data_IF_645148255449
#
_entry.id   IF_645148255449
#
_cell.length_a   1.000
_cell.length_b   1.000
_cell.length_c   1.000
_cell.angle_alpha   90.00
_cell.angle_beta   90.00
_cell.angle_gamma   90.00
#
_symmetry.space_group_name_H-M   'P 1'
#
loop_
_entity.id
_entity.type
_entity.pdbx_description
1 polymer ?
#
# COMPACT_ATOMS: atom_id res chain seq x y z
N UNK A 1 -38.63 2.26 37.52
CA UNK A 1 -37.26 1.77 37.97
C UNK A 1 -36.71 1.02 36.43
N UNK A 2 -35.72 1.83 35.75
CA UNK A 2 -35.02 1.81 34.49
C UNK A 2 -33.61 1.58 35.21
N UNK A 3 -33.38 0.54 34.97
CA UNK A 3 -31.73 -0.09 35.12
C UNK A 3 -30.97 0.12 33.88
N UNK A 4 -30.63 1.35 33.26
CA UNK A 4 -29.75 1.53 32.59
C UNK A 4 -28.20 0.83 33.02
N UNK A 5 -27.86 -0.31 31.92
CA UNK A 5 -26.64 -1.26 31.85
C UNK A 5 -25.80 -0.34 31.22
N UNK A 6 -24.66 0.08 31.45
CA UNK A 6 -23.58 0.75 31.13
C UNK A 6 -22.26 -0.28 30.65
N UNK A 7 -22.15 -0.48 29.27
CA UNK A 7 -21.86 -1.12 28.73
C UNK A 7 -20.15 -0.56 29.12
N UNK A 8 -19.20 -0.97 30.06
CA UNK A 8 -17.98 -0.37 30.19
C UNK A 8 -17.04 -0.77 29.40
N UNK A 9 -16.34 -0.64 27.98
CA UNK A 9 -15.30 -1.04 26.94
C UNK A 9 -14.14 -0.86 27.69
N UNK A 10 -13.69 -1.89 28.25
CA UNK A 10 -12.63 -2.43 29.21
C UNK A 10 -11.26 -2.42 27.94
N UNK A 11 -10.50 -1.37 27.95
CA UNK A 11 -9.52 -0.70 27.29
C UNK A 11 -8.46 -1.76 27.80
N UNK A 12 -8.12 -2.67 27.07
CA UNK A 12 -6.89 -3.39 27.38
C UNK A 12 -5.80 -2.70 26.40
N UNK A 13 -4.89 -1.84 27.48
CA UNK A 13 -3.50 -1.59 27.25
C UNK A 13 -2.61 -2.16 27.46
N UNK A 14 -2.00 -2.81 25.96
CA UNK A 14 -0.94 -3.86 26.36
C UNK A 14 0.25 -2.82 25.90
N UNK A 15 1.30 -2.42 27.16
CA UNK A 15 2.73 -2.35 26.75
C UNK A 15 2.86 -3.02 26.30
N UNK A 16 3.99 -3.20 25.23
CA UNK A 16 5.06 -3.87 24.92
C UNK A 16 6.45 -3.28 25.20
N UNK A 17 6.35 -4.13 26.16
CA UNK A 17 8.26 -3.86 26.47
C UNK A 17 9.07 -4.30 25.98
N UNK A 18 9.47 -3.90 25.33
CA UNK A 18 10.78 -4.18 24.14
C UNK A 18 11.15 -3.77 22.81
N UNK A 19 10.09 -3.03 22.12
CA UNK A 19 10.61 -2.20 21.20
C UNK A 19 10.51 -0.71 21.65
N UNK A 20 11.57 -0.30 20.96
CA UNK A 20 11.39 1.76 21.37
C UNK A 20 10.79 2.58 20.14
N UNK A 21 9.51 2.04 20.65
CA UNK A 21 8.80 2.94 19.83
C UNK A 21 8.44 4.56 21.16
N UNK A 22 8.92 5.87 20.79
CA UNK A 22 8.72 6.56 21.24
C UNK A 22 7.66 6.68 21.70
N UNK A 23 6.94 8.11 22.46
CA UNK A 23 5.85 8.05 23.32
C UNK A 23 4.71 8.50 22.72
N UNK A 24 5.11 8.37 21.74
CA UNK A 24 3.70 9.30 20.10
C UNK A 24 2.72 8.01 19.17
N UNK A 25 2.93 6.64 18.97
CA UNK A 25 2.52 5.99 18.46
C UNK A 25 2.14 4.36 19.13
N UNK A 26 0.22 4.55 19.59
CA UNK A 26 0.03 2.81 19.93
C UNK A 26 -0.41 2.52 18.86
N UNK A 27 0.02 0.92 18.81
CA UNK A 27 -0.27 0.03 17.95
C UNK A 27 -1.62 -0.54 18.40
N UNK A 28 -2.99 -0.24 17.85
CA UNK A 28 -3.91 -1.30 18.43
C UNK A 28 -4.49 -1.84 17.35
N UNK A 29 -4.27 -3.60 18.11
CA UNK A 29 -4.52 -4.78 17.35
C UNK A 29 -5.88 -5.41 17.64
N UNK A 30 -6.60 -5.07 16.68
CA UNK A 30 -8.02 -5.09 16.38
C UNK A 30 -8.30 -6.68 16.03
N UNK A 31 -7.80 -7.14 15.73
CA UNK A 31 -8.06 -8.86 15.63
C UNK A 31 -6.30 -9.55 16.14
N UNK A 32 -6.55 -10.04 17.38
CA UNK A 32 -5.65 -10.80 18.11
C UNK A 32 -4.57 -11.42 17.48
N UNK A 33 -4.96 -12.51 16.37
CA UNK A 33 -4.15 -12.89 15.29
C UNK A 33 -2.52 -12.31 15.09
N UNK A 34 -2.87 -10.98 15.09
CA UNK A 34 -1.87 -10.08 14.39
C UNK A 34 -0.96 -10.04 15.13
N UNK A 35 0.34 -10.01 15.15
CA UNK A 35 1.90 -9.22 15.67
C UNK A 35 2.54 -8.24 15.79
N UNK A 36 2.28 -7.15 15.43
CA UNK A 36 2.66 -5.69 14.95
C UNK A 36 4.35 -5.96 15.49
N UNK A 37 5.64 -5.62 14.69
CA UNK A 37 6.90 -5.05 14.88
C UNK A 37 7.39 -3.95 14.31
N UNK A 38 7.82 -3.47 14.75
CA UNK A 38 8.30 -2.03 14.01
C UNK A 38 10.00 -2.72 13.25
N UNK A 39 10.05 -2.44 12.34
CA UNK A 39 11.09 -3.31 11.12
C UNK A 39 12.30 -2.33 11.18
N UNK A 40 11.55 -0.74 10.53
CA UNK A 40 12.82 -0.01 10.11
C UNK A 40 12.08 1.01 10.36
N UNK A 41 12.86 2.40 10.47
CA UNK A 41 12.53 3.85 10.98
C UNK A 41 13.37 4.78 10.81
N UNK A 42 13.10 5.96 11.05
CA UNK A 42 13.88 7.20 10.34
C UNK A 42 15.67 7.11 10.58
N UNK A 43 15.60 6.36 11.97
CA UNK A 43 17.05 6.21 12.68
C UNK A 43 17.54 5.43 11.58
N UNK A 44 17.20 4.25 10.42
CA UNK A 44 17.84 3.67 9.53
C UNK A 44 18.14 4.17 8.21
N UNK A 45 17.45 5.67 8.09
CA UNK A 45 17.48 6.57 7.03
C UNK A 45 16.90 6.31 6.02
N UNK A 46 15.73 5.82 6.41
CA UNK A 46 14.10 6.49 5.89
C UNK A 46 14.03 8.14 6.00
N UNK A 47 12.77 8.68 5.10
CA UNK A 47 12.01 9.51 5.85
C UNK A 47 10.54 9.59 6.00
N UNK A 48 9.64 9.27 4.88
CA UNK A 48 8.55 8.87 4.52
C UNK A 48 8.07 8.23 3.72
N UNK A 49 8.35 7.06 3.88
CA UNK A 49 8.15 5.70 3.10
C UNK A 49 6.74 5.55 2.67
N UNK A 50 6.27 5.84 1.44
CA UNK A 50 4.94 5.74 0.72
C UNK A 50 4.95 3.87 0.39
N UNK A 51 4.76 3.74 -0.71
CA UNK A 51 4.81 2.59 -1.48
C UNK A 51 5.95 1.29 -1.34
N UNK A 52 5.62 0.69 -0.54
CA UNK A 52 6.38 -0.17 -0.82
C UNK A 52 5.99 -1.72 -1.18
N UNK A 53 7.44 -2.61 -1.47
CA UNK A 53 7.49 -3.63 -2.17
C UNK A 53 8.15 -4.60 -2.01
N UNK A 54 8.07 -5.69 -1.30
CA UNK A 54 8.39 -7.24 -1.00
C UNK A 54 8.84 -8.28 -2.53
N UNK A 55 11.01 -8.00 -2.89
CA UNK A 55 10.88 -8.43 -3.73
C UNK A 55 12.40 -9.04 -3.45
N UNK A 56 12.63 -10.57 -3.84
CA UNK A 56 13.54 -11.28 -3.70
C UNK A 56 14.60 -10.94 -2.05
N UNK A 57 13.97 -11.44 -0.87
CA UNK A 57 13.78 -11.49 0.10
C UNK A 57 14.36 -9.80 0.56
N UNK A 58 14.02 -8.78 -0.17
CA UNK A 58 14.35 -7.42 0.08
C UNK A 58 12.92 -6.54 0.26
N UNK A 59 13.27 -5.57 1.39
CA UNK A 59 12.33 -4.45 0.93
C UNK A 59 12.46 -3.28 0.34
N UNK A 60 12.01 -3.16 -0.19
CA UNK A 60 12.14 -1.74 -1.44
C UNK A 60 10.95 -0.37 -1.29
N UNK A 61 11.37 0.67 -0.63
CA UNK A 61 10.48 1.64 -0.53
C UNK A 61 10.87 2.78 -1.55
N UNK A 62 9.52 3.09 -1.52
CA UNK A 62 9.54 4.50 -2.15
C UNK A 62 9.32 5.60 -1.01
N UNK A 63 10.35 5.98 -0.37
CA UNK A 63 10.73 7.27 0.37
C UNK A 63 10.66 8.77 -0.15
N UNK A 64 9.15 9.14 -0.16
CA UNK A 64 8.58 10.25 -0.65
C UNK A 64 9.50 11.36 -0.18
N UNK A 65 9.27 11.31 0.87
CA UNK A 65 10.33 12.85 1.74
C UNK A 65 11.43 12.59 1.92
N UNK A 66 12.41 11.80 1.48
CA UNK A 66 14.01 11.52 1.84
C UNK A 66 13.74 11.61 -0.12
N UNK A 67 13.45 11.87 -0.81
CA UNK A 67 13.10 11.96 -3.10
C UNK A 67 14.02 10.36 -3.57
N UNK A 68 13.86 9.66 -2.89
CA UNK A 68 14.42 8.59 -3.14
C UNK A 68 13.79 6.86 -3.11
N UNK A 69 13.82 5.77 -4.11
CA UNK A 69 14.00 4.74 -3.79
C UNK A 69 15.24 3.79 -2.65
N UNK A 70 14.80 3.57 -1.59
CA UNK A 70 15.50 2.72 -0.26
C UNK A 70 15.29 1.19 -0.47
N UNK A 71 16.38 0.59 -0.17
CA UNK A 71 16.51 -1.00 -0.03
C UNK A 71 16.80 -1.17 1.30
N UNK A 72 16.27 -1.89 1.64
CA UNK A 72 16.33 -3.23 3.11
C UNK A 72 16.53 -4.18 3.00
N UNK A 73 17.46 -4.50 3.27
CA UNK A 73 18.29 -6.30 3.22
C UNK A 73 18.52 -6.61 4.92
N UNK A 74 17.36 -7.04 5.65
CA UNK A 74 17.01 -7.29 7.10
C UNK A 74 18.74 -6.72 8.11
N UNK A 75 19.60 -5.79 7.57
CA UNK A 75 20.34 -5.12 7.88
C UNK A 75 20.50 -4.12 8.67
N UNK A 76 20.93 -3.23 9.72
CA UNK A 76 20.95 -2.18 10.20
C UNK A 76 20.71 -0.95 9.60
N UNK A 77 21.38 -0.94 8.29
CA UNK A 77 21.25 0.08 7.16
C UNK A 77 20.31 -0.17 6.21
N UNK A 78 19.75 0.62 6.16
CA UNK A 78 19.02 1.45 4.11
C UNK A 78 19.56 2.04 3.35
N UNK A 79 19.90 1.25 2.02
CA UNK A 79 20.58 1.41 0.76
C UNK A 79 19.58 2.08 0.35
N UNK A 80 20.28 3.35 -0.08
CA UNK A 80 20.04 4.18 -1.37
C UNK A 80 20.30 3.03 -3.05
N UNK A 81 18.76 3.18 -3.68
CA UNK A 81 18.88 2.72 -4.90
C UNK A 81 18.91 3.80 -5.80
N UNK A 82 18.38 5.17 -5.93
CA UNK A 82 18.32 5.93 -6.57
C UNK A 82 17.65 7.04 -6.03
N UNK A 83 17.76 8.47 -6.64
CA UNK A 83 17.71 9.58 -5.53
C UNK A 83 17.09 11.07 -6.50
N UNK A 84 17.43 11.82 -5.69
CA UNK A 84 16.51 13.12 -6.53
C UNK A 84 17.95 13.80 -7.42
N UNK A 85 19.29 13.12 -7.06
CA UNK A 85 20.40 13.74 -8.20
C UNK A 85 19.98 12.93 -9.64
N UNK A 86 18.99 11.93 -10.08
CA UNK A 86 18.57 11.92 -11.07
C UNK A 86 16.96 12.43 -11.34
N UNK A 87 16.37 13.56 -10.73
CA UNK A 87 15.49 14.32 -10.87
C UNK A 87 13.97 13.65 -9.81
N UNK A 88 14.61 12.71 -9.29
CA UNK A 88 12.91 11.93 -8.34
C UNK A 88 12.33 12.90 -7.69
N UNK A 89 11.25 13.39 -7.11
CA UNK A 89 10.88 14.61 -6.71
C UNK A 89 10.08 13.44 -5.57
N UNK A 90 8.92 12.62 -6.05
CA UNK A 90 7.80 12.14 -5.05
C UNK A 90 7.15 10.93 -5.60
N UNK A 91 8.54 9.69 -5.05
CA UNK A 91 8.33 8.54 -5.71
C UNK A 91 7.41 7.65 -4.73
N UNK A 92 6.21 7.23 -5.24
CA UNK A 92 4.73 6.92 -4.93
C UNK A 92 4.38 5.72 -5.27
N UNK A 93 4.16 4.81 -5.99
CA UNK A 93 3.72 3.16 -6.11
C UNK A 93 5.04 2.40 -7.23
N UNK A 94 5.15 0.96 -6.46
CA UNK A 94 6.48 0.39 -7.38
C UNK A 94 5.74 -0.81 -7.66
N UNK A 95 5.57 -1.51 -8.88
CA UNK A 95 6.13 -2.49 -9.65
C UNK A 95 6.95 -3.46 -10.25
N UNK A 96 7.35 -4.92 -9.91
CA UNK A 96 8.62 -5.59 -10.62
C UNK A 96 7.32 -6.17 -11.64
N UNK A 97 8.28 -6.04 -13.07
CA UNK A 97 7.75 -7.30 -13.84
C UNK A 97 8.52 -8.76 -13.59
N UNK A 98 8.20 -9.47 -14.50
CA UNK A 98 8.89 -10.86 -14.47
C UNK A 98 10.56 -10.83 -15.26
N UNK A 99 10.72 -10.00 -15.79
CA UNK A 99 12.15 -9.87 -15.96
C UNK A 99 13.38 -9.13 -15.12
N UNK A 100 12.48 -8.86 -13.87
CA UNK A 100 13.44 -8.22 -12.97
C UNK A 100 13.52 -6.84 -13.09
N UNK A 101 12.91 -5.82 -14.03
CA UNK A 101 12.87 -4.74 -13.62
C UNK A 101 11.79 -4.17 -12.83
N UNK A 102 12.26 -3.01 -11.86
CA UNK A 102 11.35 -2.12 -11.25
C UNK A 102 11.07 -0.90 -11.68
N UNK A 103 9.60 -0.88 -11.74
CA UNK A 103 9.05 0.45 -12.24
C UNK A 103 8.37 0.91 -10.85
N UNK A 104 8.61 2.13 -10.84
CA UNK A 104 7.63 2.85 -9.64
C UNK A 104 7.22 4.47 -10.50
N UNK A 105 6.49 4.92 -9.95
CA UNK A 105 5.56 6.46 -10.32
C UNK A 105 6.22 7.28 -9.45
N UNK A 106 6.03 8.78 -10.06
CA UNK A 106 6.45 9.78 -9.44
C UNK A 106 5.48 10.77 -9.35
N UNK A 107 4.95 11.54 -8.35
CA UNK A 107 4.26 12.37 -8.06
C UNK A 107 4.17 14.22 -9.07
N UNK A 108 5.30 14.35 -8.76
CA UNK A 108 5.29 15.44 -8.71
C UNK A 108 6.10 15.91 -9.54
N UNK A 109 7.27 14.69 -10.16
CA UNK A 109 8.05 14.85 -11.60
C UNK A 109 6.75 14.64 -12.14
N UNK A 110 5.70 13.73 -12.46
CA UNK A 110 5.02 13.23 -13.10
C UNK A 110 5.41 12.39 -14.01
N UNK A 111 5.57 10.88 -13.39
CA UNK A 111 5.81 10.21 -14.48
C UNK A 111 6.06 8.71 -14.22
N UNK A 112 6.02 7.35 -14.82
CA UNK A 112 6.99 6.68 -14.72
C UNK A 112 8.12 6.07 -14.98
N UNK A 113 8.66 5.47 -14.29
CA UNK A 113 10.51 5.71 -14.27
C UNK A 113 10.44 4.11 -14.02
N UNK A 114 11.64 3.71 -14.43
CA UNK A 114 12.43 2.30 -14.81
C UNK A 114 13.91 2.25 -13.45
N UNK A 115 13.52 1.05 -12.92
CA UNK A 115 15.22 0.75 -12.55
C UNK A 115 15.60 -0.57 -13.16
N UNK A 116 16.61 -0.51 -13.95
CA UNK A 116 16.63 -2.03 -15.02
C UNK A 116 17.57 -2.78 -13.48
N UNK A 117 17.48 -4.23 -14.06
CA UNK A 117 18.56 -5.17 -13.35
C UNK A 117 19.93 -4.77 -13.11
N UNK A 118 20.51 -3.84 -14.00
CA UNK A 118 21.75 -3.22 -13.65
C UNK A 118 21.68 -1.79 -12.60
N UNK A 119 20.84 -1.63 -12.17
CA UNK A 119 20.04 -0.78 -11.36
C UNK A 119 20.52 0.52 -11.82
N UNK A 120 20.46 0.79 -13.43
CA UNK A 120 19.82 1.99 -13.84
C UNK A 120 18.58 2.30 -14.16
N UNK A 121 18.37 3.93 -13.61
CA UNK A 121 17.14 4.57 -13.26
C UNK A 121 17.04 5.46 -14.39
N UNK A 122 15.57 5.50 -15.08
CA UNK A 122 15.24 6.25 -16.30
C UNK A 122 13.94 6.18 -16.28
N UNK A 123 13.37 7.88 -16.96
CA UNK A 123 12.22 8.09 -17.21
C UNK A 123 11.45 7.58 -18.63
N UNK A 124 10.93 6.17 -18.18
CA UNK A 124 10.32 5.45 -19.39
C UNK A 124 8.88 6.68 -20.30
N UNK A 125 8.08 7.39 -19.10
CA UNK A 125 7.43 8.08 -19.74
C UNK A 125 6.93 9.28 -18.65
N UNK A 126 7.00 10.16 -19.06
CA UNK A 126 6.32 11.59 -17.92
C UNK A 126 5.39 12.44 -18.84
N UNK A 127 5.66 13.63 -18.32
CA UNK A 127 4.85 14.76 -18.79
C UNK A 127 4.72 15.69 -20.26
N UNK A 128 6.02 14.94 -21.02
CA UNK A 128 5.91 15.46 -22.25
C UNK A 128 5.37 14.28 -23.01
N UNK A 129 4.47 12.89 -22.28
CA UNK A 129 3.51 12.42 -23.43
C UNK A 129 2.07 12.25 -22.29
N UNK A 130 2.04 13.12 -21.58
CA UNK A 130 0.80 13.67 -21.08
C UNK A 130 0.98 12.71 -19.71
N UNK A 131 1.68 12.47 -18.68
CA UNK A 131 1.62 12.19 -17.48
C UNK A 131 1.70 13.37 -16.56
N UNK A 132 1.16 13.66 -15.66
CA UNK A 132 1.31 14.35 -14.95
C UNK A 132 1.27 14.21 -13.26
N UNK A 133 0.50 13.80 -12.69
CA UNK A 133 0.32 13.50 -11.53
C UNK A 133 0.29 12.01 -11.05
N UNK A 134 0.99 10.90 -10.98
CA UNK A 134 0.88 9.74 -11.23
C UNK A 134 1.35 8.96 -9.93
N UNK A 135 0.23 8.36 -9.72
CA UNK A 135 0.29 7.72 -8.69
C UNK A 135 0.25 5.98 -8.53
N UNK A 136 -0.89 5.53 -8.36
CA UNK A 136 -1.18 4.21 -8.32
C UNK A 136 -0.12 3.40 -9.91
N UNK A 137 0.00 2.00 -9.36
CA UNK A 137 0.53 1.68 -10.73
C UNK A 137 0.16 0.14 -10.66
N UNK A 138 0.41 -1.00 -11.66
CA UNK A 138 0.03 -2.20 -11.78
C UNK A 138 0.71 -2.33 -13.22
N UNK A 139 1.35 -3.75 -13.17
CA UNK A 139 1.41 -4.97 -14.15
C UNK A 139 0.26 -5.20 -15.06
N UNK A 140 -0.22 -4.57 -16.38
CA UNK A 140 -0.64 -5.75 -16.90
C UNK A 140 -0.65 -6.99 -16.87
N UNK A 141 -1.22 -8.10 -17.61
CA UNK A 141 -1.24 -9.45 -17.85
C UNK A 141 -1.20 -9.14 -19.54
N UNK A 142 -1.01 -7.96 -19.97
CA UNK A 142 -0.01 -7.87 -21.52
C UNK A 142 1.72 -7.22 -21.37
N UNK A 143 1.71 -7.47 -20.16
CA UNK A 143 3.46 -6.46 -20.11
C UNK A 143 3.54 -5.38 -19.83
N UNK A 144 2.60 -4.51 -20.36
CA UNK A 144 2.26 -2.73 -20.07
C UNK A 144 2.24 -2.43 -18.70
N UNK A 145 2.86 -1.18 -18.57
CA UNK A 145 2.70 -1.00 -16.97
C UNK A 145 1.20 0.04 -16.97
N UNK A 146 0.21 -0.16 -16.33
CA UNK A 146 -1.06 0.74 -15.74
C UNK A 146 -0.23 1.63 -14.85
N UNK A 147 -0.19 2.72 -15.09
CA UNK A 147 -0.01 4.32 -14.67
C UNK A 147 -1.70 4.85 -14.00
N UNK A 148 -2.20 5.39 -12.97
CA UNK A 148 -2.93 6.09 -12.05
C UNK A 148 -2.36 7.20 -12.44
N UNK A 149 -3.38 8.92 -12.84
CA UNK A 149 -2.93 9.86 -12.68
C UNK A 149 -4.31 10.86 -12.36
N UNK A 150 -4.04 11.44 -10.99
CA UNK A 150 -4.95 11.76 -10.21
C UNK A 150 -5.25 13.45 -10.47
N UNK A 151 -3.87 13.71 -11.10
CA UNK A 151 -4.67 15.17 -12.15
C UNK A 151 -5.60 15.43 -13.40
N UNK A 152 -5.11 14.17 -14.13
CA UNK A 152 -6.00 13.84 -15.11
C UNK A 152 -7.69 12.94 -14.68
N UNK A 153 -7.16 12.36 -13.56
CA UNK A 153 -8.40 11.46 -13.39
C UNK A 153 -8.66 10.35 -14.64
N UNK A 154 -7.71 9.29 -14.73
CA UNK A 154 -7.65 8.44 -15.94
C UNK A 154 -6.35 7.53 -15.40
N UNK A 155 -6.77 6.33 -15.76
CA UNK A 155 -6.10 5.22 -15.84
C UNK A 155 -4.97 4.83 -17.19
N UNK A 156 -3.82 5.57 -17.63
CA UNK A 156 -3.03 5.10 -18.63
C UNK A 156 -2.62 3.74 -19.35
N UNK A 157 -2.06 3.10 -20.06
CA UNK A 157 -1.49 1.75 -20.50
C UNK A 157 0.12 2.89 -20.83
N UNK A 158 1.14 1.96 -20.33
CA UNK A 158 2.08 3.06 -20.73
C UNK A 158 3.15 1.20 -21.43
N UNK A 159 3.59 1.31 -22.66
CA UNK A 159 4.65 0.40 -23.03
C UNK A 159 6.02 0.24 -22.81
N UNK A 160 6.68 -0.68 -22.93
CA UNK A 160 8.27 -0.76 -22.39
C UNK A 160 9.01 0.55 -22.97
N UNK A 161 8.32 0.94 -24.52
CA UNK A 161 9.20 1.77 -25.18
C UNK A 161 8.48 3.20 -24.92
N UNK A 162 7.76 3.51 -23.66
CA UNK A 162 7.14 4.48 -23.34
C UNK A 162 6.30 4.87 -24.33
N UNK A 163 4.99 4.12 -25.34
CA UNK A 163 4.09 5.19 -25.31
C UNK A 163 3.17 4.87 -24.50
N UNK A 164 2.23 5.85 -24.25
CA UNK A 164 1.25 6.38 -23.10
C UNK A 164 -0.07 6.02 -24.40
N UNK A 165 -1.24 5.24 -23.66
CA UNK A 165 -2.52 4.99 -24.30
C UNK A 165 -3.23 5.25 -23.08
N UNK A 166 -4.52 6.18 -23.58
CA UNK A 166 -5.92 5.83 -22.54
C UNK A 166 -6.24 4.18 -22.25
N UNK A 167 -5.73 4.12 -20.71
CA UNK A 167 -6.86 2.74 -20.52
C UNK A 167 -8.33 2.91 -19.91
N UNK A 168 -8.43 3.86 -18.99
CA UNK A 168 -9.56 4.22 -18.52
C UNK A 168 -9.70 6.19 -18.36
N UNK A 169 -11.02 6.18 -18.94
CA UNK A 169 -11.17 7.59 -18.74
C UNK A 169 -11.78 8.36 -17.80
N UNK A 170 -11.50 9.65 -17.62
CA UNK A 170 -12.06 10.12 -16.62
C UNK A 170 -13.98 10.13 -17.15
N UNK A 171 -14.35 9.58 -17.36
CA UNK A 171 -16.23 9.52 -17.49
C UNK A 171 -16.57 8.56 -17.07
N UNK A 172 -15.44 7.70 -16.93
CA UNK A 172 -15.68 6.70 -15.65
C UNK A 172 -15.83 6.44 -14.13
N UNK A 173 -15.38 7.96 -13.96
CA UNK A 173 -16.31 7.90 -12.12
C UNK A 173 -15.14 7.94 -11.52
N UNK A 174 -13.81 7.21 -11.59
CA UNK A 174 -12.50 7.28 -10.77
C UNK A 174 -11.94 8.77 -10.66
N UNK A 175 -11.63 9.31 -9.70
CA UNK A 175 -11.47 10.52 -9.62
C UNK A 175 -9.44 10.28 -9.06
N UNK A 176 -9.30 9.91 -8.72
CA UNK A 176 -7.98 9.56 -7.92
C UNK A 176 -6.94 8.29 -7.90
N UNK A 177 -6.81 7.57 -8.75
CA UNK A 177 -6.65 6.18 -8.59
C UNK A 177 -4.91 6.44 -8.16
N UNK A 178 -5.31 5.77 -6.86
CA UNK A 178 -3.93 5.67 -5.87
C UNK A 178 -3.25 4.72 -6.06
N UNK A 179 -3.93 3.41 -6.22
CA UNK A 179 -3.61 2.27 -6.18
C UNK A 179 -4.30 1.44 -6.98
N UNK A 180 -3.14 0.35 -7.88
CA UNK A 180 -3.89 -1.01 -8.46
C UNK A 180 -3.45 -2.36 -8.35
N UNK A 181 -4.19 -3.13 -8.16
CA UNK A 181 -3.94 -4.41 -8.19
C UNK A 181 -4.70 -5.33 -8.99
N UNK A 182 -4.05 -6.46 -9.90
CA UNK A 182 -4.30 -7.37 -10.30
C UNK A 182 -4.65 -8.49 -9.15
N UNK A 183 -6.03 -8.76 -9.25
CA UNK A 183 -6.29 -10.16 -8.25
C UNK A 183 -6.75 -11.12 -9.30
N UNK A 184 -7.31 -12.15 -8.72
CA UNK A 184 -7.78 -13.13 -9.29
C UNK A 184 -8.74 -13.21 -10.48
N UNK A 185 -8.60 -13.77 -11.35
CA UNK A 185 -9.52 -13.72 -12.56
C UNK A 185 -9.47 -12.78 -13.33
N UNK A 186 -8.20 -12.35 -12.99
CA UNK A 186 -7.69 -10.94 -14.15
C UNK A 186 -8.69 -9.78 -13.50
N UNK A 187 -9.32 -9.72 -12.64
CA UNK A 187 -9.72 -8.54 -12.11
C UNK A 187 -8.94 -7.42 -11.72
N UNK A 188 -8.89 -5.96 -12.21
CA UNK A 188 -7.71 -5.36 -12.03
C UNK A 188 -8.38 -4.64 -10.67
N UNK A 189 -8.37 -4.46 -9.57
CA UNK A 189 -8.97 -3.03 -8.34
C UNK A 189 -8.33 -2.15 -8.70
N UNK A 190 -9.18 -1.49 -8.07
CA UNK A 190 -8.42 0.52 -7.97
C UNK A 190 -9.26 1.19 -6.83
N UNK A 191 -7.82 1.45 -6.01
CA UNK A 191 -8.62 2.63 -4.53
C UNK A 191 -7.94 3.63 -5.41
N UNK A 192 -9.32 4.25 -4.45
CA UNK A 192 -9.98 5.32 -4.87
C UNK A 192 -9.70 6.43 -3.44
N UNK A 193 -8.71 7.12 -3.27
CA UNK A 193 -8.53 8.23 -1.75
C UNK A 193 -9.43 9.12 -1.53
N UNK A 194 -9.74 9.62 -3.28
CA UNK A 194 -10.51 10.82 -3.26
C UNK A 194 -11.84 10.62 -2.87
N UNK A 195 -12.31 10.13 -3.30
CA UNK A 195 -13.98 9.28 -3.22
C UNK A 195 -14.13 8.23 -2.59
N UNK A 196 -13.10 8.11 -1.23
CA UNK A 196 -13.14 6.76 -0.69
C UNK A 196 -13.74 5.71 -1.59
N UNK A 197 -13.61 5.44 -2.60
CA UNK A 197 -14.21 4.11 -3.64
C UNK A 197 -12.57 2.80 -3.30
N UNK A 198 -13.85 1.68 -3.28
CA UNK A 198 -12.41 1.03 -3.84
C UNK A 198 -13.45 0.13 -5.20
N UNK A 199 -12.63 0.63 -6.47
CA UNK A 199 -13.12 -0.49 -7.72
C UNK A 199 -12.47 -1.67 -8.44
N UNK A 200 -13.55 -2.13 -8.88
CA UNK A 200 -13.17 -3.77 -10.03
C UNK A 200 -13.31 -3.07 -11.17
N UNK A 201 -12.20 -3.62 -12.13
CA UNK A 201 -12.54 -3.37 -13.54
C UNK A 201 -12.38 -4.89 -13.92
N UNK A 202 -13.77 -5.76 -14.39
CA UNK A 202 -13.43 -7.03 -14.62
C UNK A 202 -13.14 -6.96 -16.06
N UNK A 203 -12.27 -7.85 -16.81
CA UNK A 203 -11.66 -8.63 -18.35
C UNK A 203 -13.17 -8.23 -19.14
N UNK A 204 -14.17 -7.89 -18.93
CA UNK A 204 -15.11 -7.54 -19.62
C UNK A 204 -15.55 -6.20 -19.90
N UNK A 205 -14.11 -5.66 -18.82
CA UNK A 205 -14.42 -4.07 -19.17
C UNK A 205 -15.64 -3.38 -18.58
N UNK A 206 -16.31 -3.98 -17.39
CA UNK A 206 -16.97 -3.40 -16.82
C UNK A 206 -16.49 -2.74 -15.12
N UNK A 207 -16.72 -2.06 -14.92
CA UNK A 207 -16.21 -0.74 -13.43
C UNK A 207 -17.30 -1.00 -12.46
N UNK A 208 -17.19 -1.97 -11.22
CA UNK A 208 -17.70 -1.85 -10.71
C UNK A 208 -17.41 -1.08 -8.99
N UNK A 209 -18.42 -0.32 -8.02
CA UNK A 209 -18.03 0.09 -7.16
C UNK A 209 -18.14 -1.32 -5.80
N UNK A 210 -16.94 -1.91 -5.66
CA UNK A 210 -17.15 -3.02 -4.68
C UNK A 210 -17.25 -2.45 -3.12
N UNK A 211 -16.58 -1.27 -2.42
CA UNK A 211 -16.67 -0.61 -1.49
C UNK A 211 -16.92 0.89 -1.79
N UNK A 212 -17.64 1.19 -1.18
CA UNK A 212 -18.23 2.98 -1.25
C UNK A 212 -19.03 3.01 0.13
N UNK A 213 -19.36 4.43 0.19
CA UNK A 213 -19.96 5.20 1.31
C UNK A 213 -19.64 4.73 2.77
N UNK A 214 -18.64 4.19 3.00
CA UNK A 214 -18.41 3.48 4.75
C UNK A 214 -17.46 4.46 5.44
N UNK A 215 -18.20 4.55 6.54
CA UNK A 215 -17.64 5.64 7.67
C UNK A 215 -16.49 4.83 7.90
N UNK A 216 -15.35 5.92 8.29
CA UNK A 216 -13.89 5.60 8.35
C UNK A 216 -13.18 4.52 7.33
N UNK A 217 -13.84 4.75 5.83
CA UNK A 217 -12.91 3.63 5.14
C UNK A 217 -12.54 5.14 3.80
N UNK A 218 -11.45 4.63 4.07
CA UNK A 218 -10.46 5.52 2.74
C UNK A 218 -9.07 4.89 1.93
N UNK A 219 -8.96 4.22 1.32
CA UNK A 219 -8.42 3.31 0.68
C UNK A 219 -7.44 3.54 -0.09
N UNK A 220 -5.75 3.48 0.55
CA UNK A 220 -5.03 4.01 0.07
C UNK A 220 -3.99 3.11 -1.01
N UNK A 221 -3.12 2.39 -0.67
CA UNK A 221 -2.74 1.66 -0.86
C UNK A 221 -3.35 -0.15 -1.06
N UNK A 222 -3.69 -0.78 -2.34
CA UNK A 222 -4.00 -2.40 -2.30
C UNK A 222 -3.20 -3.28 -3.01
N UNK A 223 -3.08 -4.39 -1.83
CA UNK A 223 -1.90 -5.89 -2.11
C UNK A 223 -2.71 -6.80 -1.79
N UNK A 224 -2.86 -7.62 -3.42
CA UNK A 224 -3.47 -8.45 -3.49
C UNK A 224 -2.20 -10.18 -3.01
N UNK A 225 -2.93 -10.89 -2.12
CA UNK A 225 -2.07 -12.13 -1.73
C UNK A 225 -2.79 -13.18 -1.12
N UNK A 226 -2.74 -14.15 -1.59
CA UNK A 226 -3.48 -15.59 -1.26
C UNK A 226 -5.64 -15.73 -0.93
N UNK A 227 -5.48 -14.93 -2.28
CA UNK A 227 -7.37 -14.74 -1.99
C UNK A 227 -7.63 -13.93 -1.57
N UNK A 228 -6.56 -12.73 -0.78
CA UNK A 228 -7.00 -11.69 0.08
C UNK A 228 -6.62 -10.24 -0.53
N UNK A 229 -7.39 -9.51 -0.37
CA UNK A 229 -7.10 -7.97 -0.81
C UNK A 229 -6.88 -7.17 0.51
N UNK A 230 -5.32 -6.99 1.07
CA UNK A 230 -5.01 -6.18 2.05
C UNK A 230 -5.37 -4.72 1.26
N UNK A 231 -5.84 -3.95 2.46
CA UNK A 231 -6.01 -2.18 2.10
C UNK A 231 -5.83 -2.08 3.03
N UNK A 232 -4.57 -0.55 3.01
CA UNK A 232 -4.09 0.58 3.67
C UNK A 232 -5.14 1.75 3.78
N UNK A 233 -5.16 2.24 4.64
CA UNK A 233 -6.59 3.48 4.89
C UNK A 233 -5.71 4.77 6.03
N UNK A 234 -5.08 5.82 4.44
CA UNK A 234 -4.22 6.59 5.03
C UNK A 234 -5.07 7.27 6.30
N UNK A 235 -6.49 7.89 6.14
CA UNK A 235 -6.94 9.40 6.52
C UNK A 235 -7.14 8.50 7.98
N UNK A 236 -7.63 7.30 8.41
CA UNK A 236 -7.94 6.66 9.40
C UNK A 236 -7.07 5.37 9.98
N UNK A 237 -5.83 5.39 9.74
CA UNK A 237 -4.96 4.96 10.30
C UNK A 237 -4.89 3.43 10.26
N UNK A 238 -5.61 2.28 9.48
CA UNK A 238 -5.80 1.56 9.56
C UNK A 238 -5.08 0.54 8.23
N UNK A 239 -4.91 -0.78 8.22
CA UNK A 239 -5.01 -1.97 7.92
C UNK A 239 -5.59 -2.90 7.74
N UNK A 240 -6.75 -2.97 6.70
CA UNK A 240 -8.11 -3.73 6.99
C UNK A 240 -7.53 -5.00 5.52
N UNK A 241 -8.28 -6.30 5.91
CA UNK A 241 -8.54 -6.99 4.55
C UNK A 241 -9.50 -7.03 3.74
N UNK A 242 -9.53 -7.62 2.84
CA UNK A 242 -11.51 -7.52 1.72
C UNK A 242 -11.20 -9.58 0.84
N UNK A 243 -12.49 -9.62 1.36
CA UNK A 243 -12.45 -10.91 0.24
C UNK A 243 -14.48 -10.51 0.11
N UNK A 244 -14.67 -11.06 -1.07
CA UNK A 244 -16.35 -10.72 -1.45
C UNK A 244 -16.87 -11.82 -0.73
N UNK A 245 -16.46 -12.67 0.08
CA UNK A 245 -17.28 -13.72 0.51
C UNK A 245 -17.67 -12.75 2.25
N UNK A 246 -15.89 -12.43 2.96
CA UNK A 246 -16.64 -11.90 4.58
C UNK A 246 -16.72 -10.29 4.35
N UNK A 247 -16.35 -9.60 3.25
CA UNK A 247 -16.18 -8.30 3.24
C UNK A 247 -15.08 -7.70 4.09
N UNK A 248 -15.39 -6.31 4.31
CA UNK A 248 -14.13 -5.59 4.95
C UNK A 248 -13.88 -5.79 6.07
N UNK A 249 -12.80 -6.14 6.84
CA UNK A 249 -12.37 -6.35 8.05
C UNK A 249 -11.13 -5.19 8.66
N UNK A 250 -11.23 -4.94 9.71
CA UNK A 250 -10.09 -3.88 10.21
C UNK A 250 -9.11 -5.26 10.76
N UNK A 251 -7.85 -5.08 10.81
CA UNK A 251 -6.83 -6.00 10.85
C UNK A 251 -6.37 -5.26 12.54
N UNK A 252 -5.63 -3.93 11.73
CA UNK A 252 -4.83 -3.32 12.87
C UNK A 252 -5.17 -1.78 12.53
N UNK A 253 -5.35 -1.21 13.44
CA UNK A 253 -5.75 0.19 13.90
C UNK A 253 -4.44 0.66 14.61
N UNK A 254 -3.90 1.81 14.27
CA UNK A 254 -2.66 2.84 14.97
C UNK A 254 -3.79 3.72 15.16
N UNK A 255 -3.18 4.03 16.58
CA UNK A 255 -3.73 4.81 17.65
C UNK A 255 -2.87 5.90 17.60
N UNK A 256 -2.99 7.43 17.65
CA UNK A 256 -2.58 8.23 17.48
C UNK A 256 -3.02 9.73 17.01
N UNK A 257 -2.34 10.86 16.76
CA UNK A 257 -2.98 11.70 16.11
C UNK A 257 -2.18 11.79 14.81
N UNK A 258 -1.78 11.14 13.84
CA UNK A 258 -1.95 11.66 12.21
C UNK A 258 -0.84 10.52 12.10
N UNK A 259 -1.12 9.21 11.69
CA UNK A 259 -0.56 8.25 10.84
C UNK A 259 -1.35 7.74 10.05
N UNK A 260 -0.32 8.59 8.62
CA UNK A 260 -1.06 7.69 7.62
C UNK A 260 -0.11 6.46 7.40
N UNK A 261 -1.14 5.48 7.29
CA UNK A 261 -0.93 4.13 6.55
C UNK A 261 -0.92 3.94 5.19
N UNK A 262 0.18 3.89 4.65
CA UNK A 262 0.45 4.29 3.34
C UNK A 262 0.46 2.95 2.40
N UNK A 263 1.97 2.12 2.26
CA UNK A 263 2.09 1.46 1.54
C UNK A 263 1.74 0.06 1.70
N UNK A 264 1.52 -1.23 1.35
CA UNK A 264 0.96 -2.42 1.74
C UNK A 264 1.68 -3.70 0.91
N UNK A 265 2.54 -4.70 1.80
CA UNK A 265 3.53 -5.77 0.94
C UNK A 265 3.42 -7.02 1.62
N UNK A 266 3.52 -7.98 1.12
CA UNK A 266 3.95 -9.38 1.82
C UNK A 266 4.97 -10.36 1.29
N UNK A 267 5.99 -10.48 2.79
CA UNK A 267 7.28 -11.51 2.05
C UNK A 267 7.15 -12.63 1.45
N UNK A 268 7.63 -13.53 1.28
CA UNK A 268 7.75 -14.79 0.56
C UNK A 268 7.09 -15.71 1.78
N UNK A 269 7.00 -15.50 2.73
CA UNK A 269 6.46 -16.60 3.93
C UNK A 269 4.93 -15.93 4.38
N UNK A 270 4.06 -14.67 3.26
CA UNK A 270 2.83 -14.26 3.73
C UNK A 270 2.98 -13.23 4.60
N UNK A 271 3.84 -13.11 5.41
CA UNK A 271 3.90 -11.82 6.63
C UNK A 271 3.94 -10.54 5.55
N UNK A 272 3.00 -9.65 6.58
CA UNK A 272 2.61 -7.91 6.05
C UNK A 272 3.33 -7.53 6.38
N UNK A 273 4.33 -6.04 5.61
CA UNK A 273 4.39 -5.15 5.92
C UNK A 273 3.42 -4.19 5.50
N UNK A 274 3.74 -3.04 6.71
CA UNK A 274 3.28 -1.76 6.30
C UNK A 274 3.78 -0.49 6.36
N UNK A 275 4.02 0.52 5.58
CA UNK A 275 4.76 1.97 5.60
C UNK A 275 4.05 2.95 6.19
N UNK A 276 4.15 3.76 7.34
CA UNK A 276 3.74 4.39 7.86
C UNK A 276 4.56 5.93 7.82
N UNK A 277 3.71 6.91 7.70
CA UNK A 277 4.27 8.15 8.05
C UNK A 277 3.39 9.23 9.19
N UNK A 278 4.54 9.59 9.82
CA UNK A 278 4.35 10.71 10.88
C UNK A 278 4.24 12.11 10.50
N UNK A 279 3.24 12.92 9.98
CA UNK A 279 3.16 13.95 9.27
C UNK A 279 3.58 15.05 10.19
N UNK A 280 3.41 14.90 11.78
CA UNK A 280 3.70 15.72 12.67
C UNK A 280 5.32 15.80 12.79
N UNK A 281 5.75 14.94 12.67
CA UNK A 281 7.51 14.46 12.85
C UNK A 281 8.12 14.59 11.90
N UNK A 282 7.63 14.40 10.39
CA UNK A 282 8.40 14.34 9.36
C UNK A 282 8.88 12.62 9.25
N UNK A 283 8.80 11.95 9.79
CA UNK A 283 9.18 10.11 10.25
C UNK A 283 8.16 9.89 9.52
N UNK A 284 9.68 8.41 9.67
CA UNK A 284 8.65 6.74 8.79
C UNK A 284 9.06 6.02 9.27
N UNK A 285 8.36 4.59 9.28
CA UNK A 285 8.05 3.98 9.79
C UNK A 285 7.85 2.38 8.93
N UNK A 286 8.58 1.15 9.17
CA UNK A 286 7.81 0.18 8.15
C UNK A 286 7.53 -1.03 9.41
N UNK A 287 6.32 -1.38 9.19
CA UNK A 287 6.31 -2.48 10.87
C UNK A 287 5.51 -3.46 9.95
N UNK A 288 6.10 -4.93 10.51
CA UNK A 288 6.19 -6.15 10.15
C UNK A 288 4.73 -6.66 10.67
N UNK A 289 3.47 -7.21 10.49
CA UNK A 289 2.81 -7.98 10.65
C UNK A 289 2.77 -9.15 10.85
N UNK A 290 3.47 -9.95 12.25
CA UNK A 290 3.71 -11.69 12.24
C UNK A 290 2.11 -11.72 12.41
N UNK A 291 2.33 -13.05 11.81
CA UNK A 291 0.46 -13.86 11.93
C UNK A 291 1.17 -14.80 13.63
N UNK A 292 0.35 -14.69 14.54
CA UNK A 292 0.44 -15.73 15.64
C UNK A 292 -0.28 -16.91 15.52
N UNK A 293 0.69 -17.89 14.43
CA UNK A 293 0.21 -19.52 14.42
C UNK A 293 -0.31 -20.37 15.68
N UNK A 294 0.00 -19.65 16.70
CA UNK A 294 -0.14 -20.40 17.72
C UNK A 294 -2.20 -20.12 18.12
N UNK A 295 -2.89 -19.10 17.77
CA UNK A 295 -4.01 -18.71 17.46
C UNK A 295 -4.86 -19.36 16.29
N UNK A 296 -4.32 -19.55 15.19
CA UNK A 296 -4.90 -20.45 14.71
C UNK A 296 -5.05 -21.81 14.20
N UNK A 297 -5.43 -22.37 15.84
CA UNK A 297 -5.89 -23.91 15.80
C UNK A 297 -7.19 -23.52 15.73
N UNK A 298 -7.80 -23.78 14.86
CA UNK A 298 -9.42 -23.66 14.63
C UNK A 298 -9.56 -24.60 15.70
N UNK A 299 -10.32 -25.09 16.98
CA UNK A 299 -10.76 -26.17 17.30
C UNK A 299 -11.16 -27.32 16.28
N UNK A 300 -11.40 -28.31 15.74
CA UNK A 300 -11.20 -29.61 15.01
C UNK A 300 -12.98 -30.18 15.93
N UNK A 301 -13.60 -28.66 16.74
CA UNK A 301 -14.76 -29.02 17.38
C UNK A 301 -16.21 -28.81 15.96
N UNK A 302 -15.98 -27.93 15.13
CA UNK A 302 -16.38 -27.20 14.31
C UNK A 302 -16.94 -27.67 12.63
N UNK A 303 -16.36 -29.32 12.70
CA UNK A 303 -16.57 -29.79 11.45
C UNK A 303 -17.48 -30.95 11.46
N UNK A 304 -18.60 -31.13 12.56
CA UNK A 304 -19.73 -31.46 12.43
C UNK A 304 -20.87 -31.03 12.60
N UNK A 305 -21.65 -30.45 12.04
CA UNK A 305 -23.32 -30.43 12.26
C UNK A 305 -23.48 -30.67 10.69
#
# INVERSE_FOLDING_TARGET
MTSTRSLLLASCVFLLAGCGVDDHGMILVVDHSYVPAVTVTTSDGITTPDGILWWHGKLIMADEGGRALRVWNHGPDVVTLCDRSLGILEPEDLVVDGEGNLFFTDDTAGGLWEVDRNGHAFVVAGRSKGLFSTEGIALAPSGDILVGDGVRHEVFSVTRDGRVSQFLDANRGITKPESMVYGENGNLYIADNHDDVLYRLTPAKKLERVLENREGFSPETIWFANHVLYITDSKHGKLSRYTPEDGLETMVAFAGKLHDVCGVTTDDQGQLYVSIQDNESDRGYVVKIGHDAAKDVIPLAAQHD
#
